data_IF_133761042079
#
_entry.id   IF_133761042079
#
_cell.length_a   1.000
_cell.length_b   1.000
_cell.length_c   1.000
_cell.angle_alpha   90.00
_cell.angle_beta   90.00
_cell.angle_gamma   90.00
#
_symmetry.space_group_name_H-M   'P 1'
#
loop_
_entity.id
_entity.type
_entity.pdbx_description
1 polymer ?
#
# COMPACT_ATOMS: atom_id res chain seq x y z
N UNK A 1 -59.83 -8.39 17.92
CA UNK A 1 -58.92 -9.48 18.63
C UNK A 1 -57.48 -10.03 18.07
N UNK A 2 -58.23 -10.91 17.60
CA UNK A 2 -57.66 -11.62 15.91
C UNK A 2 -56.36 -10.69 15.63
N UNK A 3 -56.92 -9.59 14.49
CA UNK A 3 -55.53 -9.18 14.28
C UNK A 3 -54.59 -8.04 15.01
N UNK A 4 -55.10 -7.73 15.97
CA UNK A 4 -54.43 -7.46 17.23
C UNK A 4 -53.03 -8.45 17.63
N UNK A 5 -53.38 -9.64 18.00
CA UNK A 5 -52.59 -10.61 18.73
C UNK A 5 -51.62 -11.02 17.65
N UNK A 6 -52.00 -10.53 16.10
CA UNK A 6 -50.77 -11.16 15.07
C UNK A 6 -50.28 -10.16 14.89
N UNK A 7 -50.58 -8.73 14.65
CA UNK A 7 -49.45 -7.86 14.29
C UNK A 7 -48.65 -6.98 15.49
N UNK A 8 -48.95 -7.13 16.48
CA UNK A 8 -48.36 -6.91 17.76
C UNK A 8 -47.00 -7.68 17.64
N UNK A 9 -46.58 -8.63 17.80
CA UNK A 9 -45.60 -9.85 17.22
C UNK A 9 -45.35 -9.35 15.85
N UNK A 10 -45.91 -9.57 14.34
CA UNK A 10 -44.92 -8.79 13.77
C UNK A 10 -44.39 -7.33 13.61
N UNK A 11 -45.32 -6.40 14.29
CA UNK A 11 -44.43 -4.66 14.90
C UNK A 11 -43.39 -5.15 15.56
N UNK A 12 -43.51 -5.82 17.03
CA UNK A 12 -41.93 -6.08 17.52
C UNK A 12 -40.70 -6.94 16.78
N UNK A 13 -40.93 -8.29 16.08
CA UNK A 13 -40.68 -8.59 15.09
C UNK A 13 -39.95 -7.86 13.90
N UNK A 14 -40.71 -6.48 13.30
CA UNK A 14 -39.82 -5.60 12.78
C UNK A 14 -39.18 -4.65 13.21
N UNK A 15 -39.69 -3.96 14.60
CA UNK A 15 -38.65 -2.89 15.47
C UNK A 15 -37.40 -4.18 15.45
N UNK A 16 -37.23 -5.41 16.32
CA UNK A 16 -35.92 -5.99 16.85
C UNK A 16 -35.71 -5.92 15.53
N UNK A 17 -35.61 -6.55 14.16
CA UNK A 17 -35.13 -7.37 13.34
C UNK A 17 -34.79 -6.17 12.14
N UNK A 18 -35.35 -5.00 11.91
CA UNK A 18 -34.77 -3.84 11.25
C UNK A 18 -34.56 -2.60 11.62
N UNK A 19 -34.75 -2.25 12.84
CA UNK A 19 -34.13 -0.98 13.77
C UNK A 19 -32.91 -1.45 14.83
N UNK A 20 -33.09 -2.31 16.04
CA UNK A 20 -31.97 -2.76 16.58
C UNK A 20 -31.30 -3.51 16.24
N UNK A 21 -31.07 -4.58 15.77
CA UNK A 21 -29.82 -5.39 15.21
C UNK A 21 -29.49 -4.67 14.16
N UNK A 22 -29.48 -3.94 13.21
CA UNK A 22 -29.23 -2.96 12.68
C UNK A 22 -28.69 -1.75 12.99
N UNK A 23 -29.44 -0.95 14.07
CA UNK A 23 -27.96 -0.11 15.03
C UNK A 23 -27.13 -1.03 15.57
N UNK A 24 -27.18 -2.04 16.37
CA UNK A 24 -26.12 -2.62 17.22
C UNK A 24 -24.91 -2.95 16.08
N UNK A 25 -25.08 -3.83 15.14
CA UNK A 25 -24.35 -3.79 14.17
C UNK A 25 -23.71 -2.64 13.73
N UNK A 26 -23.90 -1.29 13.39
CA UNK A 26 -23.60 -0.27 13.22
C UNK A 26 -22.89 -0.04 14.36
N UNK A 27 -23.03 -0.48 15.66
CA UNK A 27 -22.75 0.51 16.16
C UNK A 27 -21.02 -0.76 16.59
N UNK A 28 -21.38 -1.74 16.81
CA UNK A 28 -20.26 -2.78 16.06
C UNK A 28 -19.30 -2.29 15.93
N UNK A 29 -19.72 -2.64 14.18
CA UNK A 29 -18.92 -1.75 13.34
C UNK A 29 -17.97 -0.31 13.53
N UNK A 30 -19.02 0.30 14.39
CA UNK A 30 -18.21 1.73 14.71
C UNK A 30 -16.99 1.45 15.69
N UNK A 31 -17.20 0.46 16.40
CA UNK A 31 -16.66 0.28 17.42
C UNK A 31 -14.97 -0.82 17.21
N UNK A 32 -15.27 -1.21 16.10
CA UNK A 32 -14.39 -2.16 15.38
C UNK A 32 -13.39 -1.00 14.54
N UNK A 33 -14.13 0.09 13.72
CA UNK A 33 -13.30 1.06 13.18
C UNK A 33 -12.18 1.87 13.71
N UNK A 34 -13.42 2.38 15.38
CA UNK A 34 -12.14 3.07 15.90
C UNK A 34 -11.07 2.79 16.79
N UNK A 35 -11.41 1.26 16.78
CA UNK A 35 -10.01 0.42 17.65
C UNK A 35 -8.53 0.30 17.05
N UNK A 36 -7.46 0.75 17.34
CA UNK A 36 -5.68 0.56 17.21
C UNK A 36 -5.79 -1.25 17.55
N UNK A 37 -7.04 -1.84 18.12
CA UNK A 37 -6.19 -3.80 18.56
C UNK A 37 -7.07 -4.77 17.44
N UNK A 38 -6.34 -5.36 17.03
CA UNK A 38 -6.69 -6.15 15.72
C UNK A 38 -7.82 -7.13 16.04
N UNK A 39 -7.81 -7.78 17.42
CA UNK A 39 -8.43 -8.80 18.16
C UNK A 39 -9.67 -8.61 18.15
N UNK A 40 -9.86 -7.02 18.87
CA UNK A 40 -10.87 -6.37 19.58
C UNK A 40 -11.74 -6.02 18.10
N UNK A 41 -11.31 -5.47 17.16
CA UNK A 41 -11.82 -5.39 15.97
C UNK A 41 -12.35 -5.74 15.10
N UNK A 42 -11.48 -7.31 14.89
CA UNK A 42 -12.08 -8.67 14.50
C UNK A 42 -13.42 -9.33 15.40
N UNK A 43 -13.36 -9.25 16.88
CA UNK A 43 -14.68 -9.41 17.61
C UNK A 43 -15.52 -8.71 17.10
N UNK A 44 -15.25 -7.85 16.67
CA UNK A 44 -16.30 -6.58 16.59
C UNK A 44 -17.53 -6.54 15.43
N UNK A 45 -16.67 -7.00 14.25
CA UNK A 45 -17.00 -7.23 12.96
C UNK A 45 -17.58 -8.68 12.51
N UNK A 46 -16.95 -9.32 13.35
CA UNK A 46 -17.84 -10.84 13.21
C UNK A 46 -19.24 -10.30 13.91
N UNK A 47 -19.52 -9.79 15.03
CA UNK A 47 -20.42 -9.44 15.69
C UNK A 47 -21.36 -8.74 15.41
N UNK A 48 -20.80 -7.58 14.55
CA UNK A 48 -21.56 -7.19 13.12
C UNK A 48 -22.62 -7.93 12.52
N UNK A 49 -21.36 -8.37 11.70
CA UNK A 49 -21.77 -9.33 10.98
C UNK A 49 -22.82 -10.72 10.71
N UNK A 50 -22.95 -11.54 12.29
CA UNK A 50 -23.80 -12.20 12.77
C UNK A 50 -24.90 -11.63 13.45
N UNK A 51 -25.05 -10.52 13.61
CA UNK A 51 -26.22 -9.88 14.11
C UNK A 51 -27.06 -9.31 12.47
N UNK A 52 -26.20 -8.97 11.62
CA UNK A 52 -27.47 -8.53 10.21
C UNK A 52 -27.54 -10.07 9.51
N UNK A 53 -29.10 -9.85 9.89
CA UNK A 53 -29.93 -10.62 8.83
C UNK A 53 -29.49 -11.02 7.37
N UNK A 54 -29.04 -9.69 6.76
CA UNK A 54 -28.83 -9.35 5.85
C UNK A 54 -27.44 -8.55 5.25
N UNK A 55 -26.45 -9.30 5.65
CA UNK A 55 -25.19 -9.26 5.20
C UNK A 55 -25.02 -7.38 3.90
N UNK A 56 -24.90 -6.52 4.82
CA UNK A 56 -25.29 -5.15 4.31
C UNK A 56 -23.65 -4.74 3.51
N UNK A 57 -24.03 -4.92 1.95
CA UNK A 57 -23.05 -4.17 1.03
C UNK A 57 -21.32 -3.30 2.07
N UNK A 58 -22.06 -2.49 2.67
CA UNK A 58 -21.10 -1.47 3.10
C UNK A 58 -19.96 -1.93 4.53
N UNK A 59 -21.00 -3.27 5.55
CA UNK A 59 -20.60 -4.05 6.24
C UNK A 59 -19.24 -5.11 5.94
N UNK A 60 -19.35 -5.78 4.95
CA UNK A 60 -18.58 -6.40 4.26
C UNK A 60 -17.38 -5.93 3.66
N UNK A 61 -17.74 -4.49 2.54
CA UNK A 61 -16.93 -3.66 2.38
C UNK A 61 -15.71 -3.04 3.61
N UNK A 62 -16.14 -2.92 4.58
CA UNK A 62 -15.89 -2.26 5.86
C UNK A 62 -14.98 -3.49 6.29
N UNK A 63 -15.16 -4.48 6.35
CA UNK A 63 -14.22 -5.47 6.97
C UNK A 63 -13.55 -5.86 6.17
N UNK A 64 -13.24 -5.99 5.27
CA UNK A 64 -12.42 -6.33 4.10
C UNK A 64 -11.47 -5.22 3.85
N UNK A 65 -12.16 -4.11 4.12
CA UNK A 65 -11.52 -2.69 4.15
C UNK A 65 -10.02 -2.80 5.65
N UNK A 66 -10.79 -3.33 6.96
CA UNK A 66 -9.90 -3.42 7.95
C UNK A 66 -9.05 -4.12 7.81
N UNK A 67 -9.27 -5.22 6.70
CA UNK A 67 -8.46 -6.79 6.55
C UNK A 67 -7.43 -6.10 5.81
N UNK A 68 -7.25 -5.22 4.58
CA UNK A 68 -6.20 -4.75 4.17
C UNK A 68 -5.76 -3.58 4.65
N UNK A 69 -5.89 -2.94 5.98
CA UNK A 69 -5.14 -2.00 6.61
C UNK A 69 -4.06 -2.71 7.45
N UNK A 70 -4.10 -4.29 7.22
CA UNK A 70 -3.17 -4.90 7.95
C UNK A 70 -1.84 -5.09 7.41
N UNK A 71 -1.73 -4.74 6.57
CA UNK A 71 -0.64 -4.63 6.05
C UNK A 71 0.68 -3.95 6.10
N UNK A 72 0.54 -2.95 6.79
CA UNK A 72 1.83 -1.99 7.34
C UNK A 72 2.95 -2.89 7.83
N UNK A 73 3.68 -2.48 7.80
CA UNK A 73 4.87 -3.73 8.59
C UNK A 73 5.26 -3.62 10.28
N UNK A 74 4.53 -2.40 10.99
CA UNK A 74 4.22 -2.81 12.40
C UNK A 74 3.11 -3.90 12.18
N UNK A 75 2.41 -4.02 11.67
CA UNK A 75 0.97 -4.73 12.19
C UNK A 75 1.37 -6.59 11.57
N UNK A 76 2.16 -6.40 10.05
CA UNK A 76 2.54 -7.83 9.88
C UNK A 76 3.46 -8.36 10.92
N UNK A 77 4.40 -7.73 11.22
CA UNK A 77 5.53 -8.08 12.62
C UNK A 77 4.57 -8.45 13.69
N UNK A 78 3.56 -7.76 14.33
CA UNK A 78 2.81 -8.06 15.45
C UNK A 78 1.89 -9.56 14.75
N UNK A 79 1.71 -9.70 14.06
CA UNK A 79 0.21 -10.92 13.66
C UNK A 79 1.77 -12.11 13.13
N UNK A 80 2.72 -11.78 12.70
CA UNK A 80 3.98 -12.70 12.72
C UNK A 80 4.57 -13.27 13.92
N UNK A 81 4.68 -12.83 14.46
CA UNK A 81 4.92 -13.01 16.26
C UNK A 81 4.14 -13.63 16.94
N UNK A 82 2.95 -13.56 16.74
CA UNK A 82 1.86 -14.21 18.03
C UNK A 82 0.90 -14.85 17.26
N UNK A 83 0.90 -16.13 17.17
CA UNK A 83 0.70 -17.03 16.34
C UNK A 83 -1.14 -17.77 17.00
N UNK A 84 -1.75 -17.12 17.77
CA UNK A 84 -3.03 -16.97 18.27
C UNK A 84 -3.85 -15.85 17.60
N UNK A 85 -3.40 -14.74 17.29
CA UNK A 85 -3.83 -13.35 16.56
C UNK A 85 -3.16 -13.85 15.22
N UNK A 86 -2.19 -14.43 14.50
CA UNK A 86 -2.04 -15.04 13.53
C UNK A 86 -3.18 -16.04 12.52
N UNK A 87 -3.71 -16.89 13.65
CA UNK A 87 -4.58 -18.00 13.28
C UNK A 87 -5.80 -17.46 12.93
N UNK A 88 -6.09 -16.28 14.18
CA UNK A 88 -7.65 -15.41 13.97
C UNK A 88 -7.48 -14.64 12.44
N UNK A 89 -6.57 -13.71 12.69
CA UNK A 89 -6.34 -12.97 11.14
C UNK A 89 -6.75 -13.59 10.08
N UNK A 90 -6.22 -14.91 9.66
CA UNK A 90 -6.16 -15.59 8.86
C UNK A 90 -7.51 -16.33 8.51
N UNK A 91 -8.27 -16.44 9.73
CA UNK A 91 -9.63 -16.97 9.74
C UNK A 91 -10.71 -15.61 9.20
N UNK A 92 -10.18 -14.77 9.90
CA UNK A 92 -11.10 -13.25 8.97
C UNK A 92 -11.00 -13.28 7.37
N UNK A 93 -9.67 -13.28 7.24
CA UNK A 93 -9.24 -13.36 5.60
C UNK A 93 -10.31 -14.04 5.18
N UNK A 94 -10.75 -15.36 5.71
CA UNK A 94 -11.46 -16.65 4.88
C UNK A 94 -13.59 -16.31 5.33
N UNK A 95 -13.59 -15.19 6.33
CA UNK A 95 -14.97 -15.16 6.54
C UNK A 95 -15.28 -13.78 5.61
N UNK A 96 -14.24 -12.83 5.44
CA UNK A 96 -14.64 -11.46 4.52
C UNK A 96 -14.53 -12.25 2.92
N UNK A 97 -13.83 -12.95 2.22
CA UNK A 97 -14.08 -14.04 1.35
C UNK A 97 -15.39 -14.07 1.07
N UNK A 98 -15.86 -15.21 1.68
CA UNK A 98 -17.09 -15.88 2.00
C UNK A 98 -18.20 -14.49 1.89
N UNK A 99 -17.95 -13.41 2.38
CA UNK A 99 -18.85 -12.17 2.61
C UNK A 99 -18.80 -11.77 1.30
N UNK A 100 -17.76 -11.73 0.50
CA UNK A 100 -18.09 -10.85 -0.44
C UNK A 100 -18.44 -11.58 -1.69
N UNK A 101 -17.96 -12.70 -1.60
CA UNK A 101 -19.08 -13.82 -2.39
C UNK A 101 -20.30 -13.61 -2.09
N UNK A 102 -20.65 -14.08 -1.35
CA UNK A 102 -22.06 -13.98 -0.81
C UNK A 102 -22.81 -12.67 -1.68
N UNK A 103 -22.15 -11.52 -1.89
CA UNK A 103 -22.16 -10.29 -2.24
C UNK A 103 -22.37 -10.49 -3.87
N UNK A 104 -21.10 -11.30 -4.52
CA UNK A 104 -21.20 -10.92 -5.98
C UNK A 104 -22.58 -11.98 -6.39
N UNK A 105 -22.65 -13.03 -5.61
CA UNK A 105 -24.45 -14.15 -5.66
C UNK A 105 -25.09 -13.30 -5.94
N UNK A 106 -25.36 -12.10 -5.34
CA UNK A 106 -26.47 -11.31 -5.14
C UNK A 106 -26.16 -10.35 -6.28
N UNK A 107 -25.20 -9.58 -6.96
CA UNK A 107 -24.85 -8.33 -7.82
C UNK A 107 -23.40 -9.57 -8.39
N UNK A 108 -23.52 -10.05 -9.58
CA UNK A 108 -22.80 -10.33 -10.21
C UNK A 108 -22.24 -9.95 -11.17
N UNK A 109 -22.72 -8.77 -11.41
CA UNK A 109 -22.36 -7.63 -12.63
C UNK A 109 -21.42 -6.34 -12.01
N UNK A 110 -21.42 -6.24 -10.58
CA UNK A 110 -20.83 -5.23 -9.68
C UNK A 110 -19.33 -5.67 -9.66
N UNK A 111 -18.45 -4.64 -10.30
CA UNK A 111 -16.97 -4.86 -10.05
C UNK A 111 -16.47 -4.54 -9.07
N UNK A 112 -17.26 -3.97 -8.18
CA UNK A 112 -16.47 -3.36 -6.90
C UNK A 112 -15.93 -4.79 -5.83
N UNK A 113 -17.34 -5.79 -6.08
CA UNK A 113 -16.91 -6.74 -5.21
C UNK A 113 -15.84 -7.61 -5.71
N UNK A 114 -15.65 -7.98 -6.80
CA UNK A 114 -14.45 -8.52 -7.61
C UNK A 114 -13.14 -7.86 -7.33
N UNK A 115 -13.16 -6.98 -7.34
CA UNK A 115 -12.20 -5.62 -7.19
C UNK A 115 -11.42 -5.82 -5.73
N UNK A 116 -12.16 -5.76 -4.82
CA UNK A 116 -12.20 -5.92 -3.24
C UNK A 116 -12.23 -7.16 -3.33
N UNK A 117 -11.90 -8.53 -3.57
CA UNK A 117 -11.69 -9.69 -3.39
C UNK A 117 -10.02 -10.10 -3.85
N UNK A 118 -9.94 -8.97 -5.31
CA UNK A 118 -8.54 -8.89 -5.92
C UNK A 118 -7.84 -8.16 -4.35
N UNK A 119 -7.78 -7.13 -4.29
CA UNK A 119 -6.85 -6.57 -2.69
C UNK A 119 -6.77 -7.72 -1.90
N UNK A 120 -8.08 -8.05 -1.23
CA UNK A 120 -8.10 -8.84 -0.04
C UNK A 120 -6.89 -9.92 -0.39
N UNK A 121 -6.96 -10.78 -1.95
CA UNK A 121 -6.02 -11.81 -2.02
C UNK A 121 -4.36 -11.10 -1.86
N UNK A 122 -4.07 -9.89 -2.55
CA UNK A 122 -2.93 -9.57 -2.34
C UNK A 122 -2.52 -9.17 -0.89
N UNK A 123 -3.57 -8.74 0.01
CA UNK A 123 -3.11 -8.46 1.34
C UNK A 123 -3.10 -9.86 2.73
N UNK A 124 -3.97 -10.44 2.02
CA UNK A 124 -3.61 -11.77 2.49
C UNK A 124 -2.13 -12.50 2.15
N UNK A 125 -1.57 -12.11 0.78
CA UNK A 125 -0.27 -13.13 0.20
C UNK A 125 0.76 -11.68 1.21
N UNK A 126 0.75 -10.62 1.36
CA UNK A 126 1.75 -9.55 2.39
C UNK A 126 1.90 -10.12 3.71
N UNK A 127 0.41 -11.03 4.29
CA UNK A 127 0.41 -11.59 6.15
C UNK A 127 1.01 -12.95 5.51
N UNK A 128 0.99 -13.87 5.34
CA UNK A 128 0.99 -15.52 4.79
C UNK A 128 2.38 -15.48 4.04
N UNK A 129 2.92 -14.89 2.77
CA UNK A 129 3.52 -15.51 1.86
C UNK A 129 2.83 -16.26 0.85
N UNK A 130 2.01 -16.77 0.88
CA UNK A 130 1.18 -17.38 -0.16
C UNK A 130 1.26 -17.26 -1.02
N UNK A 131 1.75 -17.63 -2.71
CA UNK A 131 1.85 -17.00 -3.79
C UNK A 131 0.57 -17.32 -4.27
N UNK A 132 0.20 -18.19 -3.77
CA UNK A 132 -1.31 -18.95 -4.49
C UNK A 132 -2.60 -18.27 -4.58
N UNK A 133 -2.32 -17.14 -3.78
CA UNK A 133 -3.17 -15.77 -3.56
C UNK A 133 -3.11 -14.41 -4.47
N UNK A 134 -1.82 -14.45 -5.27
CA UNK A 134 -1.42 -13.50 -6.65
C UNK A 134 -2.53 -14.28 -7.70
N UNK A 135 -2.58 -15.60 -8.07
CA UNK A 135 -3.35 -15.93 -8.93
C UNK A 135 -4.63 -15.36 -8.71
N UNK A 136 -5.04 -16.08 -7.28
CA UNK A 136 -6.58 -15.47 -7.10
C UNK A 136 -7.27 -14.12 -7.25
N UNK A 137 -5.70 -13.47 -6.93
CA UNK A 137 -6.28 -11.83 -6.84
C UNK A 137 -6.39 -11.78 -8.57
N UNK A 138 -5.26 -12.06 -9.38
CA UNK A 138 -5.23 -11.87 -10.42
C UNK A 138 -6.34 -12.22 -11.50
N UNK A 139 -7.30 -13.27 -11.15
CA UNK A 139 -8.65 -13.69 -11.62
C UNK A 139 -9.62 -12.78 -11.15
N UNK A 140 -9.67 -12.69 -10.33
CA UNK A 140 -10.76 -11.67 -9.67
C UNK A 140 -10.76 -9.92 -9.90
N UNK A 141 -9.40 -9.92 -10.05
CA UNK A 141 -9.28 -8.73 -10.85
C UNK A 141 -9.63 -8.24 -12.16
N UNK A 142 -8.83 -9.65 -13.17
CA UNK A 142 -9.65 -9.42 -14.46
C UNK A 142 -11.04 -9.66 -14.18
N UNK A 143 -11.28 -10.49 -13.77
CA UNK A 143 -13.32 -10.35 -13.82
C UNK A 143 -13.55 -8.76 -13.64
N UNK A 144 -13.43 -8.00 -12.80
CA UNK A 144 -13.25 -6.62 -12.22
C UNK A 144 -13.12 -5.58 -13.55
N UNK A 145 -11.75 -6.13 -14.41
CA UNK A 145 -11.78 -5.58 -15.50
C UNK A 145 -12.93 -5.62 -16.60
N UNK A 146 -13.11 -7.06 -16.29
CA UNK A 146 -14.19 -6.99 -17.81
C UNK A 146 -15.19 -6.43 -17.61
N UNK A 147 -16.22 -6.01 -16.19
CA UNK A 147 -17.28 -5.69 -15.91
C UNK A 147 -16.81 -3.91 -15.81
N UNK A 148 -16.05 -3.31 -15.79
CA UNK A 148 -15.36 -2.43 -15.52
C UNK A 148 -14.22 -1.71 -16.00
N UNK A 149 -14.13 -1.98 -17.67
CA UNK A 149 -12.18 -1.15 -17.91
C UNK A 149 -12.22 -0.02 -18.45
N UNK A 150 -12.99 1.07 -17.39
CA UNK A 150 -12.80 2.38 -17.58
C UNK A 150 -12.70 2.94 -16.29
N UNK A 151 -12.30 1.87 -15.33
CA UNK A 151 -11.89 1.92 -13.72
C UNK A 151 -10.38 1.93 -13.45
N UNK A 152 -9.95 3.05 -13.84
CA UNK A 152 -8.14 3.01 -13.53
C UNK A 152 -8.12 2.27 -12.04
N UNK A 153 -8.27 1.92 -11.25
CA UNK A 153 -7.90 1.30 -9.76
C UNK A 153 -8.15 0.18 -10.29
N UNK A 154 -8.82 -0.73 -11.09
CA UNK A 154 -8.19 -1.92 -11.01
C UNK A 154 -7.10 -2.72 -11.68
N UNK A 155 -6.77 -1.34 -12.72
CA UNK A 155 -5.52 -1.74 -13.47
C UNK A 155 -4.54 -1.12 -12.40
N UNK A 156 -4.53 -0.54 -11.66
CA UNK A 156 -3.54 -0.30 -10.71
C UNK A 156 -2.87 -1.35 -9.46
N UNK A 157 -4.14 -2.19 -9.50
CA UNK A 157 -4.38 -2.88 -8.14
C UNK A 157 -4.09 -4.53 -9.00
N UNK A 158 -4.33 -4.76 -10.60
CA UNK A 158 -3.72 -5.76 -11.54
C UNK A 158 -2.40 -5.42 -11.46
N UNK A 159 -1.48 -4.22 -11.75
CA UNK A 159 -0.46 -4.03 -12.34
C UNK A 159 0.49 -4.17 -10.86
N UNK A 160 0.30 -3.96 -10.07
CA UNK A 160 0.80 -3.80 -8.64
C UNK A 160 0.87 -5.44 -8.29
N UNK A 161 -0.19 -6.41 -8.42
CA UNK A 161 -0.46 -7.80 -8.16
C UNK A 161 0.23 -8.45 -9.07
N UNK A 162 0.96 -7.78 -10.39
CA UNK A 162 1.42 -8.63 -11.35
C UNK A 162 3.02 -8.02 -10.97
N UNK A 163 3.13 -7.18 -10.37
CA UNK A 163 4.46 -6.66 -9.58
C UNK A 163 5.04 -8.04 -8.44
N UNK A 164 3.87 -8.24 -7.99
CA UNK A 164 4.24 -9.25 -6.48
C UNK A 164 4.21 -10.28 -7.22
N UNK A 165 3.73 -10.85 -7.87
CA UNK A 165 3.81 -12.34 -8.81
C UNK A 165 4.89 -12.48 -9.62
N UNK A 166 5.84 -11.35 -9.97
CA UNK A 166 7.24 -11.28 -10.90
C UNK A 166 6.73 -11.13 -12.12
N UNK A 167 5.45 -11.01 -12.43
CA UNK A 167 5.47 -10.71 -13.67
C UNK A 167 5.50 -9.49 -14.08
N UNK A 168 6.20 -8.90 -14.27
CA UNK A 168 6.42 -7.40 -14.39
C UNK A 168 6.12 -7.35 -15.73
N UNK A 169 6.43 -7.86 -16.36
CA UNK A 169 5.98 -7.32 -18.47
C UNK A 169 4.79 -6.93 -18.34
N UNK A 170 3.79 -8.12 -17.45
CA UNK A 170 2.50 -7.84 -17.36
C UNK A 170 2.37 -6.85 -16.99
N UNK A 171 2.75 -6.03 -15.78
CA UNK A 171 2.60 -5.41 -15.01
C UNK A 171 2.86 -4.20 -15.47
N UNK A 172 3.74 -3.84 -16.58
CA UNK A 172 4.23 -2.45 -17.31
C UNK A 172 2.99 -2.80 -18.50
N UNK A 173 2.47 -4.01 -19.28
CA UNK A 173 1.55 -3.76 -20.24
C UNK A 173 -0.04 -3.28 -19.27
N UNK A 174 -0.21 -3.34 -18.52
CA UNK A 174 -1.54 -3.56 -17.99
C UNK A 174 -1.57 -1.57 -17.16
N UNK A 175 -0.37 -1.65 -16.80
CA UNK A 175 -0.22 -0.03 -16.20
C UNK A 175 0.14 0.80 -17.04
N UNK A 176 0.10 0.90 -18.39
CA UNK A 176 0.69 1.56 -19.94
C UNK A 176 -1.05 1.55 -20.20
N UNK A 177 -1.65 0.80 -19.77
CA UNK A 177 -3.35 1.05 -20.10
C UNK A 177 -4.05 1.82 -19.20
N UNK A 178 -3.72 1.63 -18.04
CA UNK A 178 -4.17 2.93 -16.92
C UNK A 178 -3.57 4.63 -17.26
N UNK A 179 -2.45 4.68 -17.60
CA UNK A 179 -1.95 5.77 -18.48
C UNK A 179 -2.55 6.12 -19.47
N UNK A 180 -2.94 5.13 -20.22
CA UNK A 180 -3.76 5.21 -21.60
C UNK A 180 -5.32 5.86 -21.28
N UNK A 181 -5.79 5.51 -20.35
CA UNK A 181 -7.43 5.73 -19.93
C UNK A 181 -7.23 7.13 -19.12
N UNK A 182 -6.80 7.22 -18.22
CA UNK A 182 -6.79 9.03 -17.40
C UNK A 182 -4.94 9.22 -17.42
N UNK A 183 -4.39 9.78 -18.62
CA UNK A 183 -3.36 10.53 -18.34
C UNK A 183 -2.80 11.61 -16.94
N UNK A 184 -3.92 11.98 -16.96
CA UNK A 184 -4.31 13.02 -15.78
C UNK A 184 -4.01 12.20 -14.20
N UNK A 185 -4.47 10.98 -14.06
CA UNK A 185 -4.00 10.51 -12.80
C UNK A 185 -2.67 10.24 -12.61
N UNK A 186 -2.62 10.91 -11.56
CA UNK A 186 -0.88 11.10 -10.90
C UNK A 186 -0.30 9.85 -10.37
N UNK A 187 -0.85 8.69 -9.95
CA UNK A 187 -0.58 7.66 -9.42
C UNK A 187 0.07 6.91 -10.27
N UNK A 188 -0.97 6.87 -11.48
CA UNK A 188 -0.52 5.94 -12.68
C UNK A 188 1.25 5.55 -13.08
N UNK A 189 1.55 6.18 -13.12
CA UNK A 189 3.33 6.60 -13.47
C UNK A 189 3.62 6.51 -12.02
N UNK A 190 3.41 6.74 -10.77
CA UNK A 190 4.21 5.79 -10.09
C UNK A 190 4.30 4.50 -10.02
N UNK A 191 3.05 3.72 -10.52
CA UNK A 191 2.94 2.60 -9.80
C UNK A 191 3.49 1.91 -11.41
N UNK A 192 3.81 2.26 -12.73
CA UNK A 192 4.34 2.13 -13.52
C UNK A 192 5.77 2.00 -13.58
N UNK A 193 5.89 3.36 -13.09
CA UNK A 193 7.33 3.35 -13.05
C UNK A 193 7.93 2.29 -11.66
N UNK A 194 7.10 1.93 -10.80
CA UNK A 194 7.53 0.52 -9.79
C UNK A 194 7.59 -0.32 -10.95
N UNK A 195 6.84 -0.93 -11.71
CA UNK A 195 6.64 -2.40 -12.77
C UNK A 195 7.55 -2.10 -13.53
N UNK A 196 8.10 -0.83 -14.05
CA UNK A 196 9.41 -0.54 -14.73
C UNK A 196 10.67 -0.97 -14.17
N UNK A 197 10.97 -0.49 -13.23
CA UNK A 197 11.91 -0.71 -11.98
C UNK A 197 12.24 -2.49 -11.46
N UNK A 198 10.73 -2.76 -11.74
CA UNK A 198 11.18 -4.62 -11.61
C UNK A 198 11.58 -4.94 -12.50
N UNK A 199 10.89 -4.71 -13.55
CA UNK A 199 11.37 -4.65 -14.94
C UNK A 199 12.77 -4.70 -15.70
N UNK A 200 13.38 -4.20 -14.60
CA UNK A 200 15.03 -4.11 -15.07
C UNK A 200 15.42 -2.59 -15.99
N UNK A 201 14.27 -1.83 -16.30
CA UNK A 201 13.78 -0.72 -16.93
C UNK A 201 14.05 0.61 -16.00
N UNK A 202 15.10 0.55 -15.59
CA UNK A 202 15.48 1.53 -14.89
C UNK A 202 15.24 2.91 -15.24
N UNK A 203 16.04 3.14 -16.96
CA UNK A 203 15.73 4.75 -17.50
C UNK A 203 14.48 4.85 -17.32
N UNK A 204 13.69 4.34 -17.80
CA UNK A 204 12.04 4.66 -18.27
C UNK A 204 11.06 4.95 -16.51
N UNK A 205 11.55 3.68 -15.87
CA UNK A 205 11.80 3.86 -13.94
C UNK A 205 11.57 5.15 -13.70
N UNK A 206 13.04 5.61 -13.68
CA UNK A 206 12.83 7.31 -13.44
C UNK A 206 12.31 7.87 -14.30
N UNK A 207 11.83 7.96 -15.28
CA UNK A 207 11.14 9.07 -16.17
C UNK A 207 9.82 9.16 -15.77
N UNK A 208 9.16 7.60 -15.51
CA UNK A 208 7.60 7.69 -14.87
C UNK A 208 8.07 8.07 -13.75
N UNK A 209 8.82 7.68 -12.81
CA UNK A 209 8.18 8.60 -10.81
C UNK A 209 9.16 9.48 -11.03
N UNK A 210 10.09 10.13 -12.01
CA UNK A 210 10.35 11.59 -11.66
C UNK A 210 9.58 12.43 -12.08
N UNK A 211 10.12 12.02 -13.23
CA UNK A 211 9.76 13.27 -14.16
C UNK A 211 8.02 13.58 -14.46
N UNK A 212 7.48 12.51 -14.84
CA UNK A 212 5.95 12.62 -14.96
C UNK A 212 4.93 12.20 -13.43
N UNK A 213 5.54 11.59 -12.34
CA UNK A 213 4.78 11.52 -11.31
C UNK A 213 5.12 12.79 -10.05
N UNK A 214 6.51 13.12 -9.93
CA UNK A 214 6.97 13.64 -8.77
C UNK A 214 7.00 15.44 -9.51
N UNK A 215 7.61 15.12 -10.65
CA UNK A 215 7.76 16.66 -11.03
C UNK A 215 6.97 17.61 -11.72
N UNK A 216 6.27 16.72 -12.91
CA UNK A 216 4.83 16.92 -13.92
C UNK A 216 3.50 17.33 -12.27
N UNK A 217 3.29 16.03 -12.51
CA UNK A 217 1.80 15.61 -11.54
C UNK A 217 1.85 16.36 -9.73
N UNK A 218 3.26 16.25 -9.61
CA UNK A 218 3.92 16.78 -7.60
C UNK A 218 2.73 15.95 -7.02
N UNK A 219 3.35 14.36 -7.39
CA UNK A 219 2.95 13.30 -6.54
C UNK A 219 4.25 12.86 -6.14
N UNK A 220 4.17 12.85 -4.55
CA UNK A 220 5.28 11.69 -4.26
C UNK A 220 4.31 11.01 -2.73
N UNK A 221 4.27 9.52 -3.12
CA UNK A 221 3.48 8.94 -1.97
C UNK A 221 4.26 9.07 -0.74
N UNK A 222 3.68 8.86 0.45
CA UNK A 222 4.27 9.56 1.66
C UNK A 222 4.60 7.87 2.02
N UNK A 223 4.91 6.52 1.72
CA UNK A 223 5.76 5.62 2.08
C UNK A 223 6.84 5.46 0.71
N UNK A 224 6.79 6.53 -0.26
CA UNK A 224 7.50 6.44 -1.68
C UNK A 224 9.06 5.26 -1.20
N UNK A 225 8.89 3.72 -0.62
CA UNK A 225 10.35 3.43 -0.36
C UNK A 225 10.95 2.84 -2.08
N UNK A 226 9.92 3.13 -2.70
CA UNK A 226 10.28 2.49 -4.32
C UNK A 226 11.27 3.85 -4.71
N UNK A 227 10.86 5.07 -4.40
CA UNK A 227 12.22 6.25 -4.73
C UNK A 227 13.25 5.84 -4.06
N UNK A 228 13.72 5.54 -2.77
CA UNK A 228 15.20 4.80 -2.11
C UNK A 228 15.10 3.78 -3.46
N UNK A 229 14.77 2.49 -3.45
CA UNK A 229 15.51 1.52 -4.28
C UNK A 229 15.80 2.02 -5.94
N UNK A 230 15.12 3.38 -6.27
CA UNK A 230 15.33 3.75 -7.66
C UNK A 230 16.85 4.38 -7.48
N UNK A 231 16.98 5.06 -6.59
CA UNK A 231 18.18 6.07 -6.45
C UNK A 231 19.33 5.04 -6.23
N UNK A 232 19.02 3.94 -5.38
CA UNK A 232 19.79 2.89 -4.93
C UNK A 232 20.31 2.30 -6.63
N UNK A 233 20.01 1.66 -7.00
CA UNK A 233 19.71 1.27 -8.01
C UNK A 233 20.28 2.24 -9.79
N UNK A 234 19.90 3.80 -9.11
CA UNK A 234 21.06 4.53 -10.41
C UNK A 234 22.14 4.95 -9.63
N UNK A 235 22.36 5.00 -8.51
CA UNK A 235 24.11 4.79 -7.67
C UNK A 235 24.76 3.71 -8.43
N UNK A 236 24.03 2.09 -8.20
CA UNK A 236 24.83 1.31 -8.96
C UNK A 236 24.85 1.48 -10.27
N UNK A 237 24.30 1.73 -10.95
CA UNK A 237 24.74 2.61 -12.34
C UNK A 237 25.22 3.43 -12.93
N UNK A 238 25.88 3.84 -12.05
CA UNK A 238 26.61 4.96 -11.98
C UNK A 238 26.11 6.88 -12.56
N UNK A 239 24.56 6.94 -12.30
CA UNK A 239 24.01 7.45 -12.89
C UNK A 239 23.31 8.96 -11.15
N UNK A 240 24.52 9.34 -11.12
CA UNK A 240 24.66 9.82 -9.82
C UNK A 240 24.06 11.15 -9.91
N UNK A 241 23.60 12.14 -11.10
CA UNK A 241 22.72 12.81 -11.28
C UNK A 241 21.41 12.86 -11.10
N UNK A 242 20.93 11.78 -11.51
CA UNK A 242 19.52 11.12 -11.35
C UNK A 242 19.56 10.58 -9.78
N UNK A 243 20.41 10.37 -9.57
CA UNK A 243 20.10 9.43 -7.92
C UNK A 243 19.90 10.90 -7.14
N UNK A 244 20.65 12.25 -7.01
CA UNK A 244 20.42 13.08 -6.49
C UNK A 244 19.37 13.69 -6.73
N UNK A 245 18.54 14.16 -8.20
CA UNK A 245 17.41 14.68 -8.31
C UNK A 245 16.28 13.98 -7.54
N UNK A 246 15.85 12.64 -7.56
CA UNK A 246 15.55 11.76 -6.53
C UNK A 246 15.26 12.16 -5.39
N UNK A 247 17.02 12.20 -4.97
CA UNK A 247 16.89 12.86 -3.59
C UNK A 247 16.19 13.86 -3.05
N UNK A 248 16.72 14.78 -3.58
CA UNK A 248 16.53 16.33 -3.67
C UNK A 248 14.95 16.54 -3.68
N UNK A 249 13.95 15.34 -4.06
CA UNK A 249 12.98 15.71 -4.17
C UNK A 249 11.98 14.98 -3.30
N UNK A 250 12.99 13.83 -2.71
CA UNK A 250 12.63 13.58 -1.50
C UNK A 250 12.45 14.25 -0.33
N UNK A 251 13.86 15.21 -0.16
CA UNK A 251 13.95 16.13 0.72
C UNK A 251 12.84 17.45 0.78
N UNK A 252 11.95 18.12 -0.58
CA UNK A 252 11.36 18.57 -0.41
C UNK A 252 10.19 18.38 0.14
N UNK A 253 10.00 16.89 -0.20
CA UNK A 253 8.49 16.16 0.11
C UNK A 253 8.34 15.64 1.88
N UNK A 254 9.58 15.57 2.39
CA UNK A 254 10.16 15.16 3.90
C UNK A 254 11.20 15.64 4.51
N UNK A 255 10.82 17.21 4.55
CA UNK A 255 11.79 18.16 4.45
C UNK A 255 12.74 18.00 5.95
N UNK A 256 11.72 17.02 6.84
CA UNK A 256 12.34 16.97 8.15
C UNK A 256 12.92 15.27 8.43
N UNK A 257 13.19 14.08 7.59
CA UNK A 257 13.21 12.98 7.34
C UNK A 257 14.64 13.25 7.08
N UNK A 258 15.59 12.74 8.09
CA UNK A 258 16.99 12.72 8.40
C UNK A 258 17.87 12.00 7.70
N UNK A 259 17.06 10.67 7.46
CA UNK A 259 17.70 9.11 6.50
C UNK A 259 18.06 10.22 5.19
N UNK A 260 16.63 10.54 4.52
CA UNK A 260 16.62 11.34 3.01
C UNK A 260 17.79 12.15 2.85
N UNK A 261 18.24 13.03 3.82
CA UNK A 261 19.17 13.91 3.57
C UNK A 261 21.12 13.13 3.95
N UNK A 262 20.81 12.12 4.70
CA UNK A 262 21.82 11.60 4.89
C UNK A 262 22.24 10.85 3.44
N UNK A 263 21.30 10.04 2.88
CA UNK A 263 21.26 9.67 1.61
C UNK A 263 21.78 10.47 0.27
N UNK A 264 21.20 11.49 0.41
CA UNK A 264 21.88 12.97 -0.27
C UNK A 264 22.91 12.85 0.01
N UNK A 265 23.96 13.09 0.67
CA UNK A 265 25.19 13.49 1.33
C UNK A 265 26.13 12.53 0.90
N UNK A 266 25.50 11.14 0.47
CA UNK A 266 26.12 9.89 0.25
C UNK A 266 26.07 10.30 -1.40
N UNK A 267 24.80 10.66 -1.86
CA UNK A 267 24.71 10.73 -3.64
C UNK A 267 25.42 11.99 -3.95
N UNK A 268 25.90 13.14 -3.46
CA UNK A 268 26.83 14.24 -3.34
C UNK A 268 28.15 13.35 -3.68
N UNK A 269 28.75 12.55 -2.51
CA UNK A 269 30.10 12.27 -2.50
C UNK A 269 30.22 11.43 -3.93
N UNK A 270 29.46 10.45 -4.19
CA UNK A 270 29.33 9.76 -5.46
C UNK A 270 29.56 10.35 -6.85
N UNK A 271 29.39 11.62 -6.72
CA UNK A 271 28.75 12.59 -8.30
C UNK A 271 30.27 13.37 -7.54
N UNK A 272 30.67 14.03 -6.73
CA UNK A 272 31.90 14.49 -6.76
C UNK A 272 31.86 15.84 -6.28
N UNK A 273 30.70 16.21 -5.62
CA UNK A 273 30.25 17.37 -5.38
C UNK A 273 30.20 17.74 -3.31
N UNK A 274 31.77 17.49 -2.89
CA UNK A 274 31.85 17.37 -1.57
C UNK A 274 31.80 18.51 -0.83
N UNK A 275 31.32 19.67 -1.50
CA UNK A 275 30.47 20.93 -0.51
C UNK A 275 29.58 20.64 -0.13
N UNK A 276 28.29 20.38 -1.27
CA UNK A 276 27.29 20.05 -0.79
C UNK A 276 27.06 18.52 -0.43
N UNK A 277 27.69 17.74 -0.05
CA UNK A 277 27.84 16.73 0.87
C UNK A 277 28.25 17.07 1.70
N UNK A 278 28.69 17.83 2.38
CA UNK A 278 29.26 18.34 3.89
C UNK A 278 27.47 19.05 4.05
N UNK A 279 27.49 19.87 3.39
CA UNK A 279 26.16 20.53 3.90
C UNK A 279 25.10 19.78 4.31
N UNK A 280 24.68 18.66 3.07
CA UNK A 280 23.31 17.94 3.60
C UNK A 280 24.09 16.87 4.96
N UNK A 281 25.06 16.30 5.17
CA UNK A 281 25.38 15.82 6.13
C UNK A 281 24.84 16.27 7.63
N UNK A 282 25.77 17.70 7.19
CA UNK A 282 25.41 18.60 8.71
C UNK A 282 23.93 18.84 8.86
N UNK A 283 23.53 18.71 7.74
CA UNK A 283 21.59 19.07 7.95
C UNK A 283 20.81 17.87 8.17
N UNK A 284 21.41 16.60 8.25
CA UNK A 284 20.73 15.53 8.56
C UNK A 284 20.82 14.85 10.42
N UNK A 285 22.09 15.47 10.54
CA UNK A 285 22.15 15.06 12.03
C UNK A 285 21.76 16.96 12.88
N UNK A 286 21.30 18.15 12.18
CA UNK A 286 20.63 18.93 13.09
C UNK A 286 19.42 18.44 13.36
N UNK A 287 18.92 17.28 11.72
CA UNK A 287 17.06 17.34 12.03
C UNK A 287 17.24 15.98 12.80
N UNK A 288 18.26 14.94 12.95
CA UNK A 288 18.37 13.73 14.14
C UNK A 288 19.39 13.50 14.30
N UNK A 289 20.16 13.88 15.68
CA UNK A 289 21.15 13.52 16.56
C UNK A 289 21.81 12.09 16.05
N UNK A 290 21.37 11.05 15.73
CA UNK A 290 21.62 10.52 15.55
C UNK A 290 22.41 9.69 14.34
N UNK A 291 22.46 10.70 13.53
CA UNK A 291 23.20 10.27 12.22
C UNK A 291 24.78 11.68 12.20
N UNK A 292 24.95 12.09 14.01
CA UNK A 292 26.61 12.72 13.87
C UNK A 292 27.69 11.78 13.99
N UNK A 293 27.37 10.25 13.89
CA UNK A 293 28.52 9.68 13.71
C UNK A 293 28.48 9.32 12.17
N UNK A 294 27.60 9.19 10.99
CA UNK A 294 27.87 9.16 9.93
C UNK A 294 27.73 9.94 9.05
N UNK A 295 27.52 11.24 9.98
CA UNK A 295 28.21 12.32 9.44
C UNK A 295 29.52 12.85 9.57
N UNK A 296 29.88 12.67 10.63
CA UNK A 296 31.22 12.76 10.87
C UNK A 296 32.22 11.93 9.80
N UNK A 297 32.20 11.09 9.65
CA UNK A 297 32.28 10.25 8.86
C UNK A 297 32.97 10.53 7.03
N UNK A 298 31.54 11.05 6.96
CA UNK A 298 31.58 11.30 5.76
C UNK A 298 32.81 12.69 5.21
N UNK A 299 32.08 13.89 6.26
CA UNK A 299 33.14 15.08 6.55
C UNK A 299 34.59 14.82 6.70
N UNK A 300 34.74 13.73 6.94
CA UNK A 300 36.57 13.39 7.76
C UNK A 300 37.00 12.79 6.36
N UNK A 301 36.29 11.59 6.19
CA UNK A 301 36.67 11.52 4.87
C UNK A 301 37.17 12.71 3.49
N UNK A 302 36.15 13.34 3.46
CA UNK A 302 36.41 14.42 2.14
C UNK A 302 37.14 15.41 2.76
N UNK A 303 37.85 15.35 4.30
CA UNK A 303 38.99 16.43 4.21
C UNK A 303 40.13 15.82 4.16
N UNK A 304 40.64 14.46 4.50
CA UNK A 304 41.58 13.50 4.40
C UNK A 304 42.12 13.34 2.85
N UNK A 305 41.14 13.41 1.64
CA UNK A 305 40.84 12.88 0.67
C UNK A 305 40.71 11.50 0.54
N UNK A 306 40.33 10.66 1.44
CA UNK A 306 39.85 9.89 1.30
C UNK A 306 38.15 9.29 1.11
N UNK A 307 38.65 9.97 0.03
CA UNK A 307 37.13 9.97 -1.01
C UNK A 307 37.01 8.00 -2.05
N UNK A 308 38.04 7.48 -2.13
CA UNK A 308 37.86 6.53 -2.52
C UNK A 308 36.79 5.12 -1.34
N UNK A 309 37.73 5.67 -0.41
CA UNK A 309 37.31 4.21 0.94
C UNK A 309 35.45 4.74 0.91
N UNK A 310 35.47 5.87 1.06
CA UNK A 310 33.88 6.48 1.76
C UNK A 310 32.68 5.84 0.02
N UNK A 311 33.44 6.10 -0.89
CA UNK A 311 32.24 5.65 -2.21
C UNK A 311 32.47 4.17 -2.14
N UNK A 312 33.37 2.87 -2.05
CA UNK A 312 33.31 1.67 -2.09
C UNK A 312 32.33 1.21 -1.04
N UNK A 313 32.22 2.02 0.34
CA UNK A 313 31.44 1.99 1.37
C UNK A 313 29.97 2.40 1.14
N UNK A 314 30.02 2.77 0.07
CA UNK A 314 27.79 3.42 -0.40
C UNK A 314 27.47 1.95 -1.09
N UNK A 315 28.34 1.18 -1.32
CA UNK A 315 27.38 -0.28 -2.14
C UNK A 315 28.11 -1.35 -1.35
#
# INVERSE_FOLDING_TARGET
VAIIIIMVPLVMYSIFNLNYKVLRASEDTGKAYLSNDIAFSLSHYRAALNENLITSENLTLNFAEFLMGLTSTENIEKIKNDSILRADVLNAFLEAKDSLDNEIKKKPNDAVFYLKLGQLYNSQYLIDDDISHLQGAISQLEKARELSSERIQIYLILGETYVLAGESEKAVEVLEQAVALEPAFKATYYYLGRALLTNGELLKAYDSIVNKAFIERKYVPEESMIAFVLAEELGVAGEYGKMITVYEYLVKFKPTDARVRSALAIAYVLADRYEDAIFAAQKATELDPSFAQEAAAVIQAIQDGRIDELKASAF
#
